data_IF_287226003896
#
_entry.id   IF_287226003896
#
_cell.length_a   1.000
_cell.length_b   1.000
_cell.length_c   1.000
_cell.angle_alpha   90.00
_cell.angle_beta   90.00
_cell.angle_gamma   90.00
#
_symmetry.space_group_name_H-M   'P 1'
#
loop_
_entity.id
_entity.type
_entity.pdbx_description
1 polymer ?
#
# COMPACT_ATOMS: atom_id res chain seq x y z
N UNK A 1 -13.17 44.13 -57.92
CA UNK A 1 -14.11 44.80 -57.47
C UNK A 1 -14.40 45.10 -56.17
N UNK A 2 -14.49 46.00 -55.68
CA UNK A 2 -14.82 47.06 -54.88
C UNK A 2 -15.72 46.58 -53.53
N UNK A 3 -15.32 46.88 -52.16
CA UNK A 3 -15.27 47.24 -51.17
C UNK A 3 -15.75 46.78 -49.80
N UNK A 4 -15.10 46.96 -48.63
CA UNK A 4 -14.16 48.19 -48.27
C UNK A 4 -14.16 47.43 -46.58
N UNK A 5 -12.55 47.70 -45.99
CA UNK A 5 -12.07 48.86 -45.72
C UNK A 5 -12.46 48.99 -43.78
N UNK A 6 -11.38 49.11 -43.51
CA UNK A 6 -10.89 49.49 -41.63
C UNK A 6 -11.51 48.57 -40.55
N UNK A 7 -10.23 47.76 -39.75
CA UNK A 7 -9.38 48.61 -39.07
C UNK A 7 -9.82 49.20 -37.74
N UNK A 8 -9.62 48.53 -36.48
CA UNK A 8 -8.79 49.41 -35.44
C UNK A 8 -8.57 48.94 -33.94
N UNK A 9 -7.45 48.01 -34.00
CA UNK A 9 -7.65 47.98 -31.69
C UNK A 9 -6.69 49.50 -31.52
N UNK A 10 -7.20 50.12 -30.41
CA UNK A 10 -6.57 49.36 -29.24
C UNK A 10 -6.98 50.13 -27.85
N UNK A 11 -6.42 49.38 -26.81
CA UNK A 11 -5.75 50.52 -25.34
C UNK A 11 -6.32 50.00 -24.13
N UNK A 12 -5.72 49.45 -23.39
CA UNK A 12 -5.01 49.31 -22.15
C UNK A 12 -5.71 50.14 -20.96
N UNK A 13 -5.87 49.95 -19.78
CA UNK A 13 -5.70 50.72 -18.48
C UNK A 13 -5.29 49.43 -17.26
N UNK A 14 -4.18 49.76 -16.65
CA UNK A 14 -4.33 49.41 -14.96
C UNK A 14 -4.68 50.01 -13.93
N UNK A 15 -5.11 49.00 -12.94
CA UNK A 15 -5.27 49.68 -12.03
C UNK A 15 -4.69 48.52 -10.74
N UNK A 16 -3.95 48.72 -9.61
CA UNK A 16 -3.29 48.49 -8.45
C UNK A 16 -4.38 48.60 -7.70
N UNK A 17 -4.79 47.33 -6.45
CA UNK A 17 -5.41 48.01 -5.44
C UNK A 17 -4.64 47.19 -4.36
N UNK A 18 -3.46 47.76 -3.17
CA UNK A 18 -2.97 47.86 -2.55
C UNK A 18 -3.81 47.44 -1.51
N UNK A 19 -4.35 46.49 -0.85
CA UNK A 19 -4.95 46.32 0.77
C UNK A 19 -3.56 45.77 1.17
N UNK A 20 -2.67 46.19 2.24
CA UNK A 20 -2.09 46.17 3.22
C UNK A 20 -2.87 45.80 4.80
N UNK A 21 -3.46 44.51 5.25
CA UNK A 21 -3.26 44.77 6.78
C UNK A 21 -2.36 44.41 7.65
N UNK A 22 -1.99 44.89 8.56
CA UNK A 22 -0.76 44.85 9.48
C UNK A 22 -1.14 43.47 11.08
N UNK A 23 -0.20 42.72 11.11
CA UNK A 23 0.51 42.32 12.42
C UNK A 23 -0.09 42.40 13.89
N UNK A 24 -0.16 41.35 13.79
CA UNK A 24 -0.05 41.59 16.01
C UNK A 24 0.65 40.13 16.32
N UNK A 25 1.99 40.17 16.95
CA UNK A 25 2.84 39.82 17.26
C UNK A 25 2.66 39.98 18.55
N UNK A 26 2.51 38.23 19.26
CA UNK A 26 2.48 38.10 20.77
C UNK A 26 3.96 37.77 21.37
N UNK A 27 5.28 38.14 21.53
CA UNK A 27 6.10 37.68 22.04
C UNK A 27 5.73 36.95 23.63
N UNK A 28 6.55 35.91 23.48
CA UNK A 28 6.64 35.32 25.09
C UNK A 28 7.80 35.04 25.15
N UNK A 29 8.86 35.89 25.54
CA UNK A 29 10.16 35.41 26.88
C UNK A 29 10.64 34.04 27.49
N UNK A 30 11.54 33.82 26.23
CA UNK A 30 12.93 32.81 26.58
C UNK A 30 12.61 33.29 28.38
N UNK A 31 12.90 31.92 29.41
CA UNK A 31 14.07 31.76 30.63
C UNK A 31 14.83 30.26 30.26
N UNK A 32 15.57 30.71 30.86
CA UNK A 32 17.16 29.51 31.07
C UNK A 32 16.73 28.46 31.87
N UNK A 33 17.59 27.52 31.40
CA UNK A 33 17.86 25.94 31.35
C UNK A 33 18.73 26.20 33.01
N UNK A 34 18.30 24.90 33.92
CA UNK A 34 19.74 24.74 34.35
C UNK A 34 20.39 23.45 33.95
N UNK A 35 21.43 23.47 33.72
CA UNK A 35 22.40 21.85 33.67
C UNK A 35 22.07 20.72 35.08
N UNK A 36 22.42 19.18 34.69
CA UNK A 36 22.75 18.55 35.43
C UNK A 36 22.63 17.27 35.13
N UNK A 37 23.52 16.01 35.07
CA UNK A 37 24.39 15.92 35.34
C UNK A 37 24.97 14.33 34.91
N UNK A 38 26.58 14.39 34.41
CA UNK A 38 26.98 12.73 34.01
C UNK A 38 26.32 11.71 34.75
N UNK A 39 26.30 11.01 34.40
CA UNK A 39 26.02 9.15 35.12
C UNK A 39 26.86 8.27 34.13
N UNK A 40 28.09 8.47 34.32
CA UNK A 40 29.13 6.58 33.62
C UNK A 40 28.45 5.50 34.20
N UNK A 41 28.07 4.63 33.82
CA UNK A 41 27.65 3.50 34.11
C UNK A 41 28.02 2.58 33.31
N UNK A 42 29.24 1.51 33.17
CA UNK A 42 29.60 -0.15 33.17
C UNK A 42 28.78 -0.80 32.21
N UNK A 43 29.74 -0.95 31.26
CA UNK A 43 29.63 -2.61 30.49
C UNK A 43 29.74 -3.42 31.42
N UNK A 44 28.69 -4.32 31.43
CA UNK A 44 28.93 -5.67 32.01
C UNK A 44 28.77 -6.22 30.61
N UNK A 45 29.48 -6.98 29.71
CA UNK A 45 29.88 -8.69 29.28
C UNK A 45 28.68 -9.36 30.03
N UNK A 46 28.21 -9.73 29.40
CA UNK A 46 27.27 -10.83 29.22
C UNK A 46 28.01 -12.29 28.65
N UNK A 47 29.07 -12.77 28.38
CA UNK A 47 29.36 -14.21 27.82
C UNK A 47 27.98 -15.06 27.06
N UNK A 48 27.98 -14.73 26.09
CA UNK A 48 27.61 -15.89 24.83
C UNK A 48 27.29 -17.41 25.41
N UNK A 49 26.29 -17.54 25.41
CA UNK A 49 25.87 -18.92 25.60
C UNK A 49 24.90 -19.44 25.15
N UNK A 50 25.73 -20.46 24.11
CA UNK A 50 24.73 -21.59 22.94
C UNK A 50 23.12 -21.67 23.06
N UNK A 51 22.65 -21.60 22.19
CA UNK A 51 21.38 -21.93 22.15
C UNK A 51 20.68 -23.67 21.88
N UNK A 52 21.35 -24.23 22.81
CA UNK A 52 20.19 -25.53 23.21
C UNK A 52 19.13 -25.27 23.79
N UNK A 53 18.45 -26.04 22.74
CA UNK A 53 17.21 -25.99 22.90
C UNK A 53 16.33 -26.88 24.07
N UNK A 54 15.74 -26.16 25.62
CA UNK A 54 15.27 -27.18 25.85
C UNK A 54 13.76 -27.76 26.02
N UNK A 55 13.59 -29.09 25.87
CA UNK A 55 12.29 -29.10 25.77
C UNK A 55 12.05 -29.23 27.25
N UNK A 56 11.09 -28.81 27.22
CA UNK A 56 10.01 -28.09 28.60
C UNK A 56 9.15 -29.28 28.86
N UNK A 57 8.98 -30.24 29.72
CA UNK A 57 8.27 -31.00 30.62
C UNK A 57 7.75 -30.83 32.20
N UNK A 58 7.02 -30.11 32.36
CA UNK A 58 6.37 -29.75 33.43
C UNK A 58 5.75 -28.35 33.85
N UNK A 59 4.74 -28.24 33.81
CA UNK A 59 4.15 -27.21 34.16
C UNK A 59 2.33 -27.37 34.36
N UNK A 60 1.80 -28.37 35.16
CA UNK A 60 0.46 -28.62 35.36
C UNK A 60 -0.42 -27.75 36.30
N UNK A 61 -0.86 -26.80 35.68
CA UNK A 61 -1.99 -25.88 36.56
C UNK A 61 -1.12 -24.66 37.18
N UNK A 62 -1.66 -23.83 35.69
CA UNK A 62 -1.88 -22.51 35.81
C UNK A 62 -3.06 -22.25 34.77
N UNK A 63 -3.89 -21.30 35.41
CA UNK A 63 -5.08 -20.73 34.80
C UNK A 63 -5.21 -20.48 33.69
N UNK A 64 -5.60 -21.07 33.08
CA UNK A 64 -6.05 -20.43 31.55
C UNK A 64 -6.84 -19.75 31.65
N UNK A 65 -6.59 -18.42 30.89
CA UNK A 65 -7.44 -17.44 30.45
C UNK A 65 -8.19 -17.95 29.56
N UNK A 66 -9.29 -18.71 29.24
CA UNK A 66 -9.54 -19.12 28.25
C UNK A 66 -10.01 -17.74 27.50
N UNK A 67 -9.40 -17.20 26.45
CA UNK A 67 -9.96 -16.43 25.28
C UNK A 67 -11.15 -17.44 24.95
N UNK A 68 -12.65 -16.60 24.99
CA UNK A 68 -13.84 -17.06 24.57
C UNK A 68 -13.79 -17.77 23.53
N UNK A 69 -13.87 -18.35 23.60
CA UNK A 69 -13.92 -19.54 22.24
C UNK A 69 -15.30 -19.03 20.96
N UNK A 70 -14.31 -18.74 19.81
CA UNK A 70 -15.30 -17.73 19.00
C UNK A 70 -16.08 -18.74 18.44
N UNK A 71 -17.33 -18.54 18.69
CA UNK A 71 -18.60 -19.37 18.48
C UNK A 71 -18.97 -19.51 16.96
N UNK A 72 -19.01 -20.40 16.62
CA UNK A 72 -18.78 -21.06 14.95
C UNK A 72 -20.37 -20.20 14.47
N UNK A 73 -20.51 -19.31 13.24
CA UNK A 73 -21.58 -18.54 13.02
C UNK A 73 -22.01 -19.02 11.98
N UNK A 74 -21.32 -19.50 10.83
CA UNK A 74 -21.65 -19.98 9.68
C UNK A 74 -20.42 -21.04 9.29
N UNK A 75 -21.25 -22.39 8.87
CA UNK A 75 -20.73 -23.78 8.06
C UNK A 75 -19.83 -23.39 6.74
N UNK A 76 -19.26 -24.41 6.26
CA UNK A 76 -18.45 -23.77 5.42
C UNK A 76 -18.72 -24.23 3.70
N UNK A 77 -19.90 -25.19 4.22
CA UNK A 77 -20.62 -25.97 3.07
C UNK A 77 -22.32 -24.61 2.94
N UNK A 78 -22.01 -23.37 3.55
CA UNK A 78 -23.15 -22.54 3.77
C UNK A 78 -22.66 -21.08 3.59
N UNK A 79 -21.82 -20.82 3.28
CA UNK A 79 -21.49 -19.29 2.85
C UNK A 79 -21.82 -18.58 2.18
N UNK A 80 -22.90 -19.09 1.13
CA UNK A 80 -23.84 -18.12 0.08
C UNK A 80 -24.77 -17.40 1.00
N UNK A 81 -25.03 -16.04 1.42
CA UNK A 81 -25.85 -15.41 1.77
C UNK A 81 -26.28 -14.43 0.59
N UNK A 82 -27.86 -14.14 0.92
CA UNK A 82 -27.97 -12.52 0.32
C UNK A 82 -27.63 -11.85 1.57
N UNK A 83 -27.28 -10.43 0.24
CA UNK A 83 -26.62 -9.51 1.53
C UNK A 83 -27.38 -8.75 2.18
N UNK A 84 -28.82 -8.85 2.08
CA UNK A 84 -29.93 -7.99 2.51
C UNK A 84 -30.97 -8.76 3.48
N UNK A 85 -30.75 -9.90 3.72
CA UNK A 85 -30.90 -10.90 4.23
C UNK A 85 -29.94 -11.94 5.23
N UNK A 86 -29.12 -11.75 4.80
CA UNK A 86 -27.15 -12.08 5.84
C UNK A 86 -27.94 -11.87 7.46
N UNK A 87 -27.67 -13.23 8.07
CA UNK A 87 -26.84 -13.40 9.27
C UNK A 87 -26.41 -12.74 9.77
N UNK A 88 -25.20 -11.72 9.29
CA UNK A 88 -24.53 -10.62 9.35
C UNK A 88 -24.57 -9.57 9.39
N UNK A 89 -24.47 -8.82 10.38
CA UNK A 89 -25.17 -7.36 10.30
C UNK A 89 -24.39 -6.51 9.23
N UNK A 90 -22.82 -6.71 9.34
CA UNK A 90 -22.01 -6.13 8.51
C UNK A 90 -22.35 -6.43 6.79
N UNK A 91 -22.99 -7.61 6.17
CA UNK A 91 -23.66 -8.15 5.26
C UNK A 91 -24.75 -7.26 4.93
N UNK A 92 -25.42 -6.72 5.61
CA UNK A 92 -27.13 -6.41 5.57
C UNK A 92 -26.36 -4.62 5.30
N UNK A 93 -25.59 -3.90 5.93
CA UNK A 93 -25.13 -2.86 5.95
C UNK A 93 -24.38 -2.53 4.84
N UNK A 94 -23.72 -3.68 4.02
CA UNK A 94 -23.08 -3.46 2.98
C UNK A 94 -24.34 -3.43 2.01
N UNK A 95 -24.93 -4.06 1.54
CA UNK A 95 -26.55 -4.05 1.14
C UNK A 95 -27.24 -2.72 1.23
N UNK A 96 -27.31 -2.03 2.22
CA UNK A 96 -28.06 -0.94 2.99
C UNK A 96 -27.01 0.07 1.95
N UNK A 97 -25.65 -0.05 1.87
CA UNK A 97 -25.03 1.08 1.11
C UNK A 97 -25.36 0.93 -0.61
N UNK A 98 -24.97 -0.44 -1.21
CA UNK A 98 -25.54 -0.56 -2.37
C UNK A 98 -26.88 -0.01 -2.73
N UNK A 99 -27.71 -0.30 -1.82
CA UNK A 99 -29.20 0.35 -2.04
C UNK A 99 -29.25 1.75 -1.89
N UNK A 100 -28.46 2.58 -1.11
CA UNK A 100 -28.48 4.14 -0.98
C UNK A 100 -27.85 4.64 -2.02
N UNK A 101 -26.68 4.40 -2.49
CA UNK A 101 -26.21 5.16 -3.14
C UNK A 101 -25.92 4.17 -5.13
N UNK A 102 -26.37 3.00 -4.98
CA UNK A 102 -25.95 2.02 -6.31
C UNK A 102 -27.11 2.77 -7.48
N UNK A 103 -26.77 1.95 -8.55
CA UNK A 103 -27.18 2.73 -9.63
C UNK A 103 -27.87 1.38 -10.25
N UNK A 104 -29.17 1.13 -10.49
CA UNK A 104 -29.60 -0.06 -11.47
C UNK A 104 -28.99 0.43 -12.33
N UNK A 105 -28.32 -1.00 -13.41
CA UNK A 105 -27.48 -0.93 -14.66
C UNK A 105 -28.76 -0.51 -15.73
N UNK A 106 -29.72 -1.15 -15.89
CA UNK A 106 -30.68 -1.05 -16.48
C UNK A 106 -31.39 0.27 -16.68
N UNK A 107 -31.31 0.95 -15.55
CA UNK A 107 -31.90 2.41 -15.29
C UNK A 107 -30.40 3.17 -15.95
N UNK A 108 -29.60 2.78 -15.75
CA UNK A 108 -28.20 4.09 -16.21
C UNK A 108 -28.24 4.02 -18.13
N UNK A 109 -28.25 2.62 -18.55
CA UNK A 109 -28.80 2.57 -20.16
C UNK A 109 -29.92 3.31 -20.88
N UNK A 110 -30.94 3.49 -20.30
CA UNK A 110 -32.34 4.00 -20.50
C UNK A 110 -31.98 5.21 -21.05
N UNK A 111 -31.60 6.24 -21.84
CA UNK A 111 -31.68 7.55 -22.05
C UNK A 111 -32.76 7.82 -21.87
N UNK A 112 -33.57 7.37 -21.06
CA UNK A 112 -35.00 8.27 -21.76
C UNK A 112 -34.57 9.60 -20.15
N UNK A 113 -34.77 10.79 -20.71
CA UNK A 113 -34.38 12.24 -20.06
C UNK A 113 -35.42 12.40 -18.60
N UNK A 114 -36.69 11.40 -18.44
CA UNK A 114 -37.66 11.39 -17.48
C UNK A 114 -37.32 10.12 -16.73
N UNK A 115 -37.16 9.28 -17.05
CA UNK A 115 -37.05 8.04 -15.52
C UNK A 115 -35.94 8.55 -14.94
N UNK A 116 -36.00 8.71 -13.59
CA UNK A 116 -35.19 8.56 -12.56
C UNK A 116 -34.31 7.46 -12.10
N UNK A 117 -33.10 7.47 -12.37
CA UNK A 117 -32.47 6.37 -12.30
C UNK A 117 -32.46 5.47 -10.85
N UNK A 118 -33.08 4.68 -10.62
CA UNK A 118 -33.62 3.99 -9.43
C UNK A 118 -32.32 3.24 -8.82
N UNK A 119 -32.99 2.85 -7.88
CA UNK A 119 -31.71 2.51 -6.39
C UNK A 119 -31.76 0.47 -6.47
N UNK A 120 -30.65 0.13 -6.78
CA UNK A 120 -30.99 -1.28 -6.34
C UNK A 120 -31.43 -1.79 -5.63
N UNK A 121 -32.86 -2.30 -5.64
CA UNK A 121 -33.02 -2.86 -4.01
C UNK A 121 -33.45 -4.71 -4.28
N UNK A 122 -33.47 -5.41 -5.73
CA UNK A 122 -33.53 -6.22 -6.15
C UNK A 122 -32.32 -7.36 -5.76
N UNK A 123 -32.04 -8.17 -4.70
CA UNK A 123 -30.95 -9.23 -4.54
C UNK A 123 -30.96 -10.36 -5.92
N UNK A 124 -29.85 -10.41 -6.36
CA UNK A 124 -29.54 -11.51 -7.47
C UNK A 124 -29.13 -12.67 -6.75
N UNK A 125 -30.37 -13.80 -7.15
CA UNK A 125 -30.40 -15.29 -6.29
C UNK A 125 -28.91 -15.66 -6.33
N UNK A 126 -28.08 -15.35 -7.75
CA UNK A 126 -26.65 -16.23 -8.12
C UNK A 126 -26.18 -15.70 -7.22
N UNK A 127 -25.53 -14.11 -7.53
CA UNK A 127 -24.66 -13.44 -6.38
C UNK A 127 -24.54 -13.17 -5.18
N UNK A 128 -26.33 -12.99 -4.60
CA UNK A 128 -26.58 -12.33 -3.48
C UNK A 128 -26.21 -10.59 -3.03
N UNK A 129 -25.85 -10.31 -4.09
CA UNK A 129 -25.78 -8.69 -4.37
C UNK A 129 -26.88 -8.23 -4.82
N UNK A 130 -27.50 -6.90 -4.00
CA UNK A 130 -28.86 -6.16 -5.01
C UNK A 130 -28.20 -5.52 -6.06
N UNK A 131 -28.59 -5.75 -7.14
CA UNK A 131 -28.09 -5.29 -8.09
C UNK A 131 -28.99 -4.64 -9.01
N UNK A 132 -30.28 -5.08 -8.95
CA UNK A 132 -31.33 -4.20 -9.80
C UNK A 132 -32.44 -3.49 -8.92
N UNK A 133 -32.77 -2.41 -9.46
CA UNK A 133 -34.33 -2.16 -8.63
C UNK A 133 -35.49 -2.91 -8.36
N UNK A 134 -36.00 -3.78 -9.75
CA UNK A 134 -36.58 -4.81 -9.98
C UNK A 134 -36.58 -6.42 -10.26
N UNK A 135 -37.30 -6.99 -9.60
CA UNK A 135 -37.23 -8.62 -10.44
C UNK A 135 -36.95 -8.59 -12.22
N UNK A 136 -38.27 -7.30 -12.57
CA UNK A 136 -38.15 -7.41 -14.05
C UNK A 136 -36.58 -6.83 -14.83
N UNK A 137 -36.50 -5.37 -14.00
CA UNK A 137 -34.83 -5.12 -14.22
C UNK A 137 -33.64 -6.25 -14.01
N UNK A 138 -33.71 -7.11 -13.35
CA UNK A 138 -32.90 -8.06 -13.15
C UNK A 138 -32.87 -9.07 -14.80
N UNK A 139 -34.23 -9.57 -14.93
CA UNK A 139 -34.47 -10.60 -16.07
C UNK A 139 -33.58 -9.38 -17.10
N UNK A 140 -34.25 -8.08 -17.21
CA UNK A 140 -33.89 -7.18 -18.77
C UNK A 140 -32.25 -7.43 -18.74
N UNK A 141 -31.75 -7.05 -18.02
CA UNK A 141 -30.12 -7.22 -17.65
C UNK A 141 -29.60 -8.27 -17.31
N UNK A 142 -30.31 -9.19 -17.30
CA UNK A 142 -29.52 -10.57 -16.53
C UNK A 142 -28.41 -11.40 -17.24
N UNK A 143 -28.34 -11.37 -19.03
CA UNK A 143 -27.13 -11.84 -19.61
C UNK A 143 -25.94 -10.74 -19.68
N UNK A 144 -25.84 -9.41 -19.29
CA UNK A 144 -25.09 -8.39 -19.30
C UNK A 144 -24.52 -8.72 -17.92
N UNK A 145 -25.44 -8.60 -16.69
CA UNK A 145 -25.18 -8.82 -15.20
C UNK A 145 -24.08 -10.56 -14.89
N UNK A 146 -24.50 -11.56 -15.39
CA UNK A 146 -24.35 -13.16 -15.39
C UNK A 146 -23.10 -12.64 -16.48
N UNK A 147 -22.99 -12.75 -17.87
CA UNK A 147 -21.31 -12.46 -18.25
C UNK A 147 -20.53 -11.43 -17.69
N UNK A 148 -20.73 -10.32 -17.09
CA UNK A 148 -19.83 -9.66 -16.43
C UNK A 148 -19.17 -9.54 -15.28
N UNK A 149 -19.95 -9.62 -14.07
CA UNK A 149 -19.78 -9.19 -12.51
C UNK A 149 -20.37 -10.24 -11.90
N UNK A 150 -21.53 -10.87 -12.43
CA UNK A 150 -22.10 -12.09 -11.49
C UNK A 150 -21.34 -12.68 -10.52
N UNK A 151 -20.09 -14.16 -11.47
CA UNK A 151 -19.32 -14.79 -10.94
C UNK A 151 -18.48 -14.06 -9.43
N UNK A 152 -17.98 -12.82 -10.06
CA UNK A 152 -16.73 -12.08 -8.96
C UNK A 152 -17.76 -12.05 -8.29
N UNK A 153 -19.29 -11.30 -7.93
CA UNK A 153 -19.84 -10.73 -7.10
C UNK A 153 -19.93 -12.13 -5.78
N UNK A 154 -20.33 -12.94 -6.48
CA UNK A 154 -20.34 -14.38 -5.69
C UNK A 154 -19.24 -14.56 -4.93
N UNK A 155 -18.15 -14.59 -5.46
CA UNK A 155 -17.15 -15.06 -4.48
C UNK A 155 -16.73 -14.50 -3.58
N UNK A 156 -16.73 -12.63 -4.39
CA UNK A 156 -16.79 -11.96 -2.96
C UNK A 156 -17.93 -11.93 -1.84
N UNK A 157 -18.95 -12.01 -2.15
CA UNK A 157 -19.91 -12.85 -1.28
C UNK A 157 -19.46 -14.31 -0.39
N UNK A 158 -19.39 -14.72 -0.72
CA UNK A 158 -18.41 -16.17 -0.11
C UNK A 158 -17.54 -15.77 0.60
N UNK A 159 -16.56 -15.48 0.20
CA UNK A 159 -15.18 -14.83 1.36
C UNK A 159 -15.81 -13.88 2.17
N UNK A 160 -16.49 -12.93 2.32
CA UNK A 160 -16.49 -12.07 2.96
C UNK A 160 -17.52 -12.58 4.24
N UNK A 161 -18.28 -13.42 3.79
CA UNK A 161 -19.18 -14.25 5.24
C UNK A 161 -18.48 -15.52 5.54
N UNK A 162 -17.20 -16.20 4.91
CA UNK A 162 -16.15 -16.92 5.64
C UNK A 162 -15.32 -16.25 6.28
N UNK A 163 -14.79 -15.06 6.12
CA UNK A 163 -14.00 -14.04 7.21
C UNK A 163 -14.32 -13.73 8.01
N UNK A 164 -16.09 -13.47 8.70
CA UNK A 164 -16.96 -13.61 9.38
C UNK A 164 -17.15 -15.26 10.28
N UNK A 165 -17.42 -15.96 9.36
CA UNK A 165 -17.49 -17.25 10.10
C UNK A 165 -17.69 -18.14 11.35
N UNK A 166 -16.36 -17.14 11.56
CA UNK A 166 -16.08 -17.44 13.02
C UNK A 166 -14.95 -18.77 13.13
N UNK A 167 -14.78 -19.38 12.48
CA UNK A 167 -14.11 -21.10 11.89
C UNK A 167 -12.55 -20.32 12.16
N UNK A 168 -11.95 -21.23 12.39
CA UNK A 168 -10.82 -20.67 12.84
C UNK A 168 -9.93 -20.68 11.26
N UNK A 169 -8.81 -19.68 11.13
CA UNK A 169 -7.99 -19.72 9.79
C UNK A 169 -6.73 -19.96 9.95
N UNK A 170 -6.69 -21.25 9.49
CA UNK A 170 -5.31 -21.75 9.28
C UNK A 170 -4.17 -21.09 8.49
N UNK A 171 -4.78 -20.27 7.47
CA UNK A 171 -4.05 -19.68 6.05
C UNK A 171 -3.45 -18.22 7.18
N UNK A 172 -4.06 -17.76 8.40
CA UNK A 172 -3.42 -16.26 8.82
C UNK A 172 -2.71 -17.28 9.90
N UNK A 173 -1.93 -18.49 10.14
CA UNK A 173 -1.18 -19.24 11.07
C UNK A 173 0.58 -18.68 10.02
N UNK A 174 0.72 -17.59 10.12
CA UNK A 174 2.29 -17.00 9.03
C UNK A 174 3.24 -17.64 9.91
N UNK A 175 4.36 -18.22 9.01
CA UNK A 175 5.50 -18.61 9.61
C UNK A 175 6.65 -17.66 10.40
N UNK A 176 7.31 -17.92 11.04
CA UNK A 176 8.81 -17.00 11.63
C UNK A 176 9.85 -16.85 10.98
N UNK A 177 10.84 -16.24 11.10
CA UNK A 177 11.90 -16.28 10.25
C UNK A 177 12.79 -17.92 9.90
N UNK A 178 12.92 -17.64 9.21
CA UNK A 178 13.53 -18.97 8.28
C UNK A 178 14.86 -19.35 8.63
N UNK A 179 15.47 -20.67 8.71
CA UNK A 179 17.03 -21.72 8.96
C UNK A 179 17.36 -21.06 7.56
N UNK A 180 18.76 -20.43 8.09
CA UNK A 180 19.95 -20.27 7.21
C UNK A 180 19.56 -20.58 6.20
N UNK A 181 19.45 -22.57 5.61
CA UNK A 181 19.95 -22.70 4.54
C UNK A 181 18.17 -22.54 3.47
N UNK A 182 17.57 -22.18 4.06
CA UNK A 182 16.12 -22.21 3.34
C UNK A 182 16.36 -20.92 2.28
N UNK A 183 16.39 -20.78 1.09
CA UNK A 183 15.92 -19.96 0.11
C UNK A 183 13.97 -19.65 -0.07
N UNK A 184 14.76 -18.43 -0.17
CA UNK A 184 13.06 -17.80 -0.85
C UNK A 184 13.10 -17.72 -2.29
N UNK A 185 11.63 -17.99 -2.83
CA UNK A 185 11.32 -17.88 -4.23
C UNK A 185 10.31 -17.21 -4.25
N UNK A 186 10.34 -15.67 -5.23
CA UNK A 186 9.62 -14.71 -4.98
C UNK A 186 8.69 -14.91 -6.37
N UNK A 187 8.82 -15.47 -7.08
CA UNK A 187 8.26 -15.80 -8.45
C UNK A 187 6.90 -15.61 -8.87
N UNK A 188 5.38 -16.02 -7.61
CA UNK A 188 4.29 -15.87 -7.33
C UNK A 188 4.42 -16.05 -6.17
N UNK A 189 3.08 -16.37 -6.01
CA UNK A 189 2.26 -16.72 -5.04
C UNK A 189 2.25 -17.90 -4.21
N UNK A 190 2.55 -19.26 -4.88
CA UNK A 190 2.21 -20.62 -4.51
C UNK A 190 4.19 -20.87 -4.55
N UNK A 191 4.65 -20.23 -5.08
CA UNK A 191 5.60 -20.29 -4.78
C UNK A 191 6.54 -19.91 -3.64
N UNK A 192 5.86 -18.90 -3.38
CA UNK A 192 6.01 -17.98 -2.27
C UNK A 192 5.69 -18.60 -1.00
N UNK A 193 4.65 -19.02 -0.62
CA UNK A 193 4.48 -19.41 0.02
C UNK A 193 5.25 -21.00 0.75
N UNK A 194 4.80 -21.98 -0.91
CA UNK A 194 5.84 -23.28 -0.41
C UNK A 194 7.12 -22.70 0.24
N UNK A 195 7.63 -21.68 -0.52
CA UNK A 195 9.21 -21.83 0.03
C UNK A 195 9.28 -21.52 1.48
N UNK A 196 8.19 -20.40 1.67
CA UNK A 196 8.14 -19.72 3.02
C UNK A 196 7.61 -20.72 4.28
N UNK A 197 7.48 -21.60 3.51
CA UNK A 197 6.67 -22.83 5.10
C UNK A 197 5.34 -22.12 5.48
N UNK A 198 4.37 -21.09 4.39
CA UNK A 198 3.09 -21.38 5.30
C UNK A 198 2.46 -22.46 5.11
N UNK A 199 1.46 -22.47 5.92
CA UNK A 199 0.24 -23.75 5.62
C UNK A 199 0.11 -23.81 4.33
N UNK A 200 -0.05 -24.97 4.01
CA UNK A 200 -0.75 -25.75 3.14
C UNK A 200 -2.07 -24.67 2.62
N UNK A 201 -2.28 -24.15 1.76
CA UNK A 201 -3.35 -23.29 1.00
C UNK A 201 -4.32 -24.07 0.25
N UNK A 202 -5.21 -25.07 0.95
CA UNK A 202 -6.04 -26.08 0.19
C UNK A 202 -7.52 -25.16 -0.73
N UNK A 203 -7.40 -24.31 -0.92
CA UNK A 203 -8.18 -23.87 -1.51
C UNK A 203 -7.83 -22.23 -1.78
N UNK A 204 -8.68 -21.74 -3.20
CA UNK A 204 -8.83 -20.61 -4.07
C UNK A 204 -8.94 -19.62 -2.74
N UNK A 205 -10.03 -19.88 -2.49
CA UNK A 205 -10.32 -19.16 -0.86
C UNK A 205 -9.31 -18.41 -0.20
N UNK A 206 -8.71 -19.28 0.23
CA UNK A 206 -7.51 -19.70 1.33
C UNK A 206 -6.55 -18.08 1.10
N UNK A 207 -5.72 -18.92 -0.19
CA UNK A 207 -4.86 -18.30 -1.44
C UNK A 207 -5.74 -16.13 -1.63
N UNK A 208 -6.83 -16.05 -1.68
CA UNK A 208 -7.23 -14.50 -1.88
C UNK A 208 -7.38 -14.32 0.00
N UNK A 209 -7.53 -14.84 0.78
CA UNK A 209 -7.52 -14.09 2.14
C UNK A 209 -6.67 -13.86 2.54
N UNK A 210 -5.08 -14.63 2.50
CA UNK A 210 -4.01 -14.21 2.64
C UNK A 210 -3.20 -13.76 2.02
N UNK A 211 -3.43 -13.56 0.35
CA UNK A 211 -2.71 -12.68 -0.71
C UNK A 211 -3.55 -11.11 -0.33
N UNK A 212 -4.64 -10.99 0.52
CA UNK A 212 -5.25 -9.91 0.23
C UNK A 212 -4.82 -8.65 1.73
N UNK A 213 -3.97 -9.92 2.79
CA UNK A 213 -3.51 -9.41 4.01
C UNK A 213 -1.68 -9.11 3.53
N UNK A 214 -0.97 -9.94 2.60
CA UNK A 214 0.12 -9.85 2.93
C UNK A 214 0.80 -9.13 1.45
N UNK A 215 -0.50 -8.50 0.27
CA UNK A 215 0.14 -7.86 -0.75
C UNK A 215 1.34 -6.63 -0.86
N UNK A 216 0.62 -5.84 0.76
CA UNK A 216 1.29 -4.32 0.75
C UNK A 216 2.96 -4.84 0.81
N UNK A 217 3.67 -5.47 2.13
CA UNK A 217 4.53 -6.09 2.70
C UNK A 217 5.43 -6.93 1.31
N UNK A 218 4.67 -7.48 0.30
CA UNK A 218 4.93 -8.59 -0.03
C UNK A 218 5.48 -7.84 -1.66
N UNK A 219 4.64 -6.40 -1.98
CA UNK A 219 5.31 -6.38 -2.90
C UNK A 219 6.65 -5.27 -2.98
N UNK A 220 6.66 -4.57 -1.45
CA UNK A 220 7.89 -4.14 -1.42
C UNK A 220 9.09 -5.29 -1.37
N UNK A 221 8.72 -6.22 -0.82
CA UNK A 221 9.97 -7.33 -0.61
C UNK A 221 9.92 -8.18 -2.47
N UNK A 222 9.31 -8.13 -3.55
CA UNK A 222 9.39 -8.49 -4.56
C UNK A 222 10.19 -7.26 -5.27
N UNK A 223 10.48 -6.17 -4.95
CA UNK A 223 11.56 -5.24 -5.76
C UNK A 223 12.48 -5.66 -5.03
N UNK A 224 12.95 -6.12 -4.04
CA UNK A 224 13.61 -5.66 -2.88
C UNK A 224 14.57 -6.81 -3.12
N UNK A 225 14.06 -8.26 -3.14
CA UNK A 225 14.46 -9.64 -2.88
C UNK A 225 15.28 -9.97 -3.79
N UNK A 226 16.21 -11.13 -4.02
CA UNK A 226 17.10 -10.89 -4.89
C UNK A 226 16.33 -12.17 -5.60
N UNK A 227 15.90 -12.83 -5.41
CA UNK A 227 14.82 -13.97 -6.11
C UNK A 227 13.28 -12.65 -7.11
N UNK A 228 13.61 -11.55 -7.04
CA UNK A 228 12.20 -10.50 -7.69
C UNK A 228 11.96 -11.27 -8.84
N UNK A 229 10.41 -11.47 -8.75
CA UNK A 229 10.28 -11.72 -10.24
C UNK A 229 10.35 -10.35 -11.10
N UNK A 230 10.96 -9.76 -10.86
CA UNK A 230 10.73 -8.51 -12.34
C UNK A 230 12.40 -8.89 -12.56
N UNK A 231 12.68 -8.81 -14.01
CA UNK A 231 14.03 -8.87 -14.45
C UNK A 231 14.41 -7.83 -14.95
N UNK A 232 15.27 -8.04 -15.37
CA UNK A 232 16.60 -6.66 -16.03
C UNK A 232 16.03 -6.68 -17.73
N UNK A 233 16.21 -5.36 -18.00
CA UNK A 233 15.40 -5.58 -19.12
C UNK A 233 14.01 -5.13 -19.79
N UNK A 234 13.48 -6.37 -19.54
CA UNK A 234 12.07 -6.77 -19.31
C UNK A 234 11.74 -5.11 -18.82
N UNK A 235 11.27 -5.66 -17.65
CA UNK A 235 10.50 -5.16 -16.49
C UNK A 235 11.44 -3.70 -15.90
N UNK A 236 12.43 -4.11 -14.95
CA UNK A 236 13.54 -3.28 -14.57
C UNK A 236 14.37 -2.83 -15.47
N UNK A 237 14.56 -1.15 -15.50
CA UNK A 237 15.80 -0.76 -16.49
C UNK A 237 17.00 -0.52 -15.93
N UNK A 238 17.48 -0.11 -16.62
CA UNK A 238 19.40 0.10 -15.96
C UNK A 238 19.28 0.64 -14.83
N UNK A 239 18.73 2.08 -14.58
CA UNK A 239 18.71 2.94 -13.75
C UNK A 239 18.07 2.11 -12.29
N UNK A 240 16.83 1.51 -12.83
CA UNK A 240 16.39 0.40 -11.91
C UNK A 240 17.00 0.07 -11.01
N UNK A 241 18.02 -1.13 -11.87
CA UNK A 241 19.00 -2.40 -11.36
C UNK A 241 19.85 -1.57 -10.53
N UNK A 242 20.37 -0.25 -11.01
CA UNK A 242 21.40 0.45 -9.86
C UNK A 242 21.02 1.00 -8.59
N UNK A 243 18.75 1.23 -8.70
CA UNK A 243 18.73 1.58 -7.68
C UNK A 243 18.43 0.84 -6.61
N UNK A 244 17.89 -0.51 -6.81
CA UNK A 244 17.66 -1.84 -6.24
C UNK A 244 19.31 -2.36 -5.88
N UNK A 245 19.84 -2.37 -6.49
CA UNK A 245 21.54 -2.93 -6.48
C UNK A 245 21.64 -2.32 -5.04
N UNK A 246 21.57 -0.94 -4.88
CA UNK A 246 22.32 0.06 -3.74
C UNK A 246 21.51 -0.73 -2.74
N UNK A 247 20.71 -0.74 -2.75
CA UNK A 247 19.57 -0.99 -1.68
C UNK A 247 20.22 -2.59 -1.16
N UNK A 248 20.17 -3.24 -1.66
CA UNK A 248 20.59 -5.07 -1.87
C UNK A 248 22.04 -4.85 -1.26
N UNK A 249 23.07 -4.05 -1.38
CA UNK A 249 24.11 -4.07 -0.98
C UNK A 249 24.19 -4.13 0.91
N UNK A 250 23.05 -2.97 1.43
CA UNK A 250 22.57 -2.73 2.72
C UNK A 250 21.95 -4.34 3.07
N UNK A 251 20.68 -5.00 2.16
CA UNK A 251 19.91 -5.70 2.58
C UNK A 251 20.41 -7.32 2.77
N UNK A 252 21.58 -7.45 1.53
CA UNK A 252 22.91 -8.83 1.63
C UNK A 252 23.77 -8.07 1.53
N UNK A 253 24.41 -7.68 3.12
CA UNK A 253 25.87 -7.88 3.72
C UNK A 253 26.80 -9.21 3.08
N UNK A 254 27.75 -8.68 2.28
CA UNK A 254 28.41 -9.72 1.83
C UNK A 254 29.20 -10.05 3.02
N UNK A 255 28.80 -11.64 3.15
CA UNK A 255 29.52 -12.33 4.20
C UNK A 255 31.51 -11.76 4.29
N UNK A 256 31.66 -10.68 4.65
CA UNK A 256 33.07 -10.90 5.46
C UNK A 256 33.25 -11.79 6.59
N UNK A 257 33.63 -13.31 6.30
CA UNK A 257 34.16 -14.07 6.63
C UNK A 257 35.15 -13.44 7.67
N UNK A 258 34.49 -12.71 9.40
CA UNK A 258 35.10 -12.72 10.22
C UNK A 258 34.89 -14.12 10.77
N UNK A 259 35.84 -14.96 11.38
CA UNK A 259 36.04 -16.04 11.49
C UNK A 259 35.87 -16.23 13.21
N UNK A 260 35.13 -15.08 13.75
CA UNK A 260 34.86 -14.67 15.33
C UNK A 260 32.60 -15.41 14.75
N UNK A 261 32.46 -16.48 15.08
CA UNK A 261 30.83 -16.55 15.33
C UNK A 261 30.80 -15.78 16.51
N UNK A 262 29.66 -14.52 16.20
CA UNK A 262 28.80 -14.39 17.28
C UNK A 262 28.15 -12.85 17.22
N UNK A 263 29.04 -12.42 16.17
CA UNK A 263 28.44 -10.36 15.65
C UNK A 263 28.13 -10.35 14.06
N UNK A 264 26.76 -10.92 13.71
CA UNK A 264 26.01 -10.34 12.95
C UNK A 264 26.25 -8.59 12.96
N UNK A 265 26.89 -8.09 12.35
CA UNK A 265 26.98 -6.79 12.49
C UNK A 265 26.05 -6.27 11.58
N UNK A 266 24.53 -5.49 12.63
CA UNK A 266 23.45 -4.89 11.62
C UNK A 266 24.07 -3.88 10.67
N UNK A 267 23.41 -4.29 9.94
CA UNK A 267 23.66 -3.35 8.84
C UNK A 267 23.04 -2.04 9.24
N UNK A 268 22.70 -0.95 8.35
CA UNK A 268 21.99 0.35 8.46
C UNK A 268 20.77 -0.46 8.61
N UNK A 269 19.72 1.03 8.37
CA UNK A 269 18.44 0.64 8.49
C UNK A 269 17.96 0.81 7.24
N UNK A 270 16.84 -0.05 6.92
CA UNK A 270 15.99 0.38 5.37
C UNK A 270 15.08 1.49 5.78
N UNK A 271 14.68 2.77 5.37
CA UNK A 271 13.57 3.45 5.38
C UNK A 271 12.91 3.52 4.27
N UNK A 272 11.82 2.63 4.49
CA UNK A 272 10.36 2.68 3.52
C UNK A 272 9.25 3.25 4.46
N UNK A 273 9.02 4.66 3.23
CA UNK A 273 8.06 5.80 3.36
C UNK A 273 6.92 5.80 2.49
N UNK A 274 5.64 5.16 3.20
CA UNK A 274 4.64 4.96 2.42
C UNK A 274 3.92 6.37 2.52
N UNK A 275 3.59 6.26 1.45
CA UNK A 275 3.25 7.75 1.52
C UNK A 275 1.49 7.86 0.84
N UNK A 276 0.65 8.23 1.42
CA UNK A 276 -0.58 8.28 1.63
C UNK A 276 -1.13 6.93 2.08
N UNK A 277 -0.49 6.45 2.96
CA UNK A 277 -0.98 5.60 4.16
C UNK A 277 -2.49 5.62 4.49
N UNK A 278 -2.84 4.67 4.11
CA UNK A 278 -4.61 4.29 4.48
C UNK A 278 -4.95 3.12 5.28
N UNK A 279 -5.28 1.87 4.08
CA UNK A 279 -5.05 0.65 4.76
C UNK A 279 -4.10 -0.53 5.27
N UNK A 280 -2.59 0.19 4.56
CA UNK A 280 -1.72 -0.50 5.00
C UNK A 280 -1.29 0.18 6.45
N UNK A 281 -1.20 1.06 6.79
CA UNK A 281 -1.22 1.96 8.61
C UNK A 281 -1.78 0.84 9.42
N UNK A 282 -3.22 0.40 8.81
CA UNK A 282 -3.97 -0.51 9.66
C UNK A 282 -3.77 -1.60 9.68
N UNK A 283 -2.96 -2.40 9.08
CA UNK A 283 -2.85 -3.97 9.41
C UNK A 283 -1.99 -4.22 10.59
N UNK A 284 -2.38 -5.32 11.11
CA UNK A 284 -1.27 -5.64 11.75
C UNK A 284 -0.03 -5.93 12.22
N UNK A 285 1.07 -5.59 13.18
CA UNK A 285 2.24 -5.19 12.88
C UNK A 285 2.80 -7.08 12.88
N UNK A 286 2.61 -7.54 13.10
CA UNK A 286 2.89 -9.20 12.35
C UNK A 286 2.74 -9.72 10.86
N UNK A 287 1.93 -8.58 10.24
CA UNK A 287 1.71 -9.11 9.01
C UNK A 287 3.25 -8.29 8.14
N UNK A 288 3.30 -7.07 8.70
CA UNK A 288 4.63 -6.63 8.47
C UNK A 288 5.97 -6.83 8.92
N UNK A 289 6.03 -7.73 9.85
CA UNK A 289 7.11 -9.15 10.09
C UNK A 289 7.17 -9.40 9.15
N UNK A 290 6.52 -10.15 7.97
CA UNK A 290 6.66 -11.24 7.31
C UNK A 290 7.73 -10.61 6.36
N UNK A 291 7.73 -9.31 5.94
CA UNK A 291 8.81 -8.59 5.29
C UNK A 291 10.14 -8.75 5.90
N UNK A 292 10.28 -8.36 6.87
CA UNK A 292 11.46 -8.35 7.86
C UNK A 292 11.63 -9.88 7.97
N UNK A 293 11.19 -11.02 7.88
CA UNK A 293 11.62 -12.09 8.05
C UNK A 293 12.44 -12.77 6.86
N UNK A 294 12.36 -11.72 5.66
CA UNK A 294 12.76 -12.19 4.76
C UNK A 294 14.50 -11.66 4.53
N UNK A 295 14.69 -10.64 5.45
CA UNK A 295 15.75 -9.74 5.02
C UNK A 295 16.44 -9.79 6.89
N UNK A 296 16.42 -11.14 7.42
CA UNK A 296 17.25 -11.81 8.75
C UNK A 296 18.53 -10.23 8.82
N UNK A 297 19.40 -9.86 8.18
CA UNK A 297 20.59 -9.30 8.73
C UNK A 297 20.48 -7.45 9.07
N UNK A 298 19.27 -7.18 8.05
CA UNK A 298 18.73 -5.88 8.07
C UNK A 298 17.36 -5.48 8.82
N UNK A 299 17.60 -4.47 10.15
CA UNK A 299 16.35 -3.71 10.71
C UNK A 299 15.68 -2.60 9.39
N UNK A 300 14.19 -2.41 9.62
CA UNK A 300 13.28 -2.09 8.51
C UNK A 300 12.79 -0.79 9.57
N UNK A 301 12.68 0.58 9.17
CA UNK A 301 11.79 1.58 9.50
C UNK A 301 10.78 2.08 8.20
N UNK A 302 9.54 1.51 8.67
CA UNK A 302 8.24 1.80 7.85
C UNK A 302 7.52 3.26 8.45
N UNK A 303 7.62 4.05 7.63
CA UNK A 303 6.88 5.52 7.97
C UNK A 303 5.18 5.51 7.22
N UNK A 304 4.53 5.31 8.27
CA UNK A 304 3.13 5.65 7.25
C UNK A 304 2.66 6.79 7.24
N UNK A 305 2.49 7.91 6.19
CA UNK A 305 2.30 8.91 6.04
C UNK A 305 1.31 9.54 5.55
N UNK A 306 0.54 9.96 6.10
CA UNK A 306 -0.92 10.65 5.24
C UNK A 306 -1.91 11.02 6.09
N UNK A 307 -2.93 11.88 5.77
CA UNK A 307 -3.81 12.19 6.69
C UNK A 307 -5.03 10.92 7.45
N UNK A 308 -4.97 9.91 6.58
CA UNK A 308 -5.62 8.60 7.02
C UNK A 308 -4.78 7.39 7.58
N UNK A 309 -3.42 7.85 7.66
CA UNK A 309 -2.66 6.99 8.40
C UNK A 309 -2.47 6.72 9.85
N UNK A 310 -3.72 7.41 10.73
CA UNK A 310 -3.56 7.54 11.86
C UNK A 310 -5.15 7.53 12.02
N UNK A 311 -5.92 7.40 13.21
CA UNK A 311 -6.99 7.23 13.64
C UNK A 311 -7.39 9.40 14.10
N UNK A 312 -8.32 9.33 13.70
CA UNK A 312 -8.60 11.26 14.52
C UNK A 312 -8.31 11.31 15.79
N UNK A 313 -8.07 11.94 16.18
CA UNK A 313 -7.19 12.41 17.62
C UNK A 313 -5.96 11.82 17.94
N UNK A 314 -5.50 10.83 17.52
CA UNK A 314 -4.06 10.13 17.59
C UNK A 314 -2.76 11.16 17.40
N UNK A 315 -1.62 11.47 18.20
CA UNK A 315 -0.82 12.29 17.71
C UNK A 315 0.11 11.01 17.02
N UNK A 316 0.97 11.97 16.19
CA UNK A 316 2.23 11.46 15.31
C UNK A 316 3.26 10.71 16.59
N UNK A 317 3.69 9.14 16.51
CA UNK A 317 4.15 8.45 16.83
C UNK A 317 5.04 6.91 17.03
N UNK A 318 5.98 7.01 17.21
CA UNK A 318 7.03 5.75 16.88
C UNK A 318 6.76 4.82 17.63
N UNK A 319 6.83 3.34 17.14
CA UNK A 319 6.48 1.76 17.89
C UNK A 319 7.32 1.15 17.42
N UNK A 320 8.19 0.41 18.31
CA UNK A 320 9.16 -0.35 17.70
C UNK A 320 7.83 -1.79 17.85
N UNK A 321 8.14 -2.43 16.98
CA UNK A 321 7.41 -3.77 16.90
C UNK A 321 8.41 -4.78 17.38
N UNK A 322 9.66 -4.99 17.04
CA UNK A 322 11.02 -5.28 17.84
C UNK A 322 12.13 -4.92 17.27
N UNK A 323 12.93 -5.60 17.67
CA UNK A 323 14.89 -4.90 17.24
C UNK A 323 14.89 -4.67 15.75
N UNK A 324 14.06 -5.23 15.12
CA UNK A 324 14.18 -4.74 13.74
C UNK A 324 13.11 -4.63 12.56
N UNK A 325 11.88 -4.48 13.47
CA UNK A 325 11.30 -3.70 12.83
C UNK A 325 10.64 -2.16 13.59
N UNK A 326 10.70 -1.13 13.04
CA UNK A 326 9.87 0.07 13.61
C UNK A 326 9.14 0.69 13.11
N UNK A 327 8.26 1.52 13.54
CA UNK A 327 6.99 2.15 12.89
C UNK A 327 7.20 3.38 12.81
N UNK A 328 6.41 4.51 12.41
CA UNK A 328 6.34 5.91 12.41
C UNK A 328 4.95 6.41 12.04
N UNK A 329 4.34 6.37 12.80
CA UNK A 329 2.92 6.96 12.11
C UNK A 329 2.65 8.52 12.34
N UNK A 330 2.60 9.20 10.82
CA UNK A 330 2.36 10.31 10.73
C UNK A 330 0.67 10.71 9.90
N UNK A 331 0.42 11.85 10.57
CA UNK A 331 -1.02 12.33 9.70
C UNK A 331 -0.81 13.31 9.06
N UNK A 332 0.63 13.81 8.62
CA UNK A 332 0.86 15.19 7.80
C UNK A 332 0.49 14.78 6.49
N UNK A 333 0.87 15.81 5.80
CA UNK A 333 0.93 15.59 4.22
C UNK A 333 2.48 14.74 3.64
N UNK A 334 2.92 14.72 2.90
CA UNK A 334 3.94 14.35 2.78
C UNK A 334 5.41 15.19 2.54
N UNK A 335 4.77 16.32 1.64
CA UNK A 335 5.69 17.80 1.41
C UNK A 335 6.28 18.41 2.85
N UNK A 336 5.10 18.19 3.91
CA UNK A 336 5.62 18.80 5.25
C UNK A 336 6.45 17.29 6.27
N UNK A 337 6.02 16.70 6.24
CA UNK A 337 6.71 15.44 6.27
C UNK A 337 7.95 15.33 6.05
N UNK A 338 8.22 15.33 5.04
CA UNK A 338 9.52 15.70 4.10
C UNK A 338 10.38 16.59 4.91
N UNK A 339 10.31 18.06 5.46
CA UNK A 339 10.62 19.05 5.75
C UNK A 339 11.49 18.80 7.61
N UNK A 340 11.00 17.17 8.05
CA UNK A 340 11.46 16.80 9.25
C UNK A 340 12.25 15.93 8.89
N UNK A 341 12.91 15.32 7.68
CA UNK A 341 13.79 14.94 7.66
C UNK A 341 14.96 15.50 7.12
N UNK A 342 16.19 15.16 8.00
CA UNK A 342 17.43 16.07 7.73
C UNK A 342 18.08 15.82 6.51
N UNK A 343 18.17 14.36 6.23
CA UNK A 343 18.86 13.95 5.18
C UNK A 343 18.00 12.58 4.85
N UNK A 344 17.90 12.63 3.22
CA UNK A 344 17.75 11.27 2.42
C UNK A 344 18.96 10.97 1.71
N UNK A 345 18.98 9.24 2.01
CA UNK A 345 20.15 8.75 1.42
C UNK A 345 19.43 7.32 0.52
N UNK A 346 19.55 7.63 -0.72
CA UNK A 346 18.92 6.59 -2.19
C UNK A 346 19.96 5.40 -1.68
N UNK A 347 20.61 4.67 -0.99
CA UNK A 347 21.07 3.51 -0.77
C UNK A 347 20.59 2.78 0.47
N UNK A 348 19.60 3.75 1.23
CA UNK A 348 18.94 2.84 2.35
C UNK A 348 17.21 3.59 2.49
N UNK A 349 17.14 4.20 1.95
CA UNK A 349 15.88 4.83 1.77
C UNK A 349 14.56 4.96 0.35
N UNK A 350 13.53 4.47 0.26
CA UNK A 350 12.56 4.15 -0.49
C UNK A 350 11.28 4.66 -0.58
N UNK A 351 10.54 4.90 -1.35
CA UNK A 351 9.19 5.44 -1.43
C UNK A 351 8.43 4.02 -2.00
N UNK A 352 7.06 4.05 -1.37
CA UNK A 352 5.66 3.38 -1.69
C UNK A 352 4.67 4.45 -1.90
N UNK A 353 3.91 4.37 -2.88
CA UNK A 353 2.96 4.89 -2.86
C UNK A 353 1.99 3.78 -3.57
N UNK A 354 0.88 3.09 -2.64
CA UNK A 354 -0.33 2.26 -2.71
C UNK A 354 -1.61 2.80 -3.67
N UNK A 355 -1.48 2.19 -4.55
CA UNK A 355 -2.52 3.20 -5.22
C UNK A 355 -3.30 4.33 -4.74
N UNK A 356 -2.36 5.54 -5.18
CA UNK A 356 -2.25 7.00 -4.74
C UNK A 356 -3.58 7.94 -5.58
N UNK A 357 -3.66 7.59 -6.85
CA UNK A 357 -4.87 8.13 -7.81
C UNK A 357 -3.78 9.20 -8.63
N UNK A 358 -2.98 9.06 -8.43
CA UNK A 358 -2.20 10.48 -9.22
C UNK A 358 -2.70 11.02 -10.49
N UNK A 359 -2.98 10.13 -11.38
CA UNK A 359 -3.85 10.53 -12.38
C UNK A 359 -5.59 11.27 -12.31
N UNK A 360 -6.10 11.04 -11.15
CA UNK A 360 -7.37 11.32 -10.80
C UNK A 360 -7.37 12.89 -10.71
N UNK A 361 -8.48 13.78 -11.30
CA UNK A 361 -8.52 15.04 -11.24
C UNK A 361 -8.71 15.72 -10.04
N UNK A 362 -9.30 16.09 -9.27
CA UNK A 362 -9.32 16.17 -7.89
C UNK A 362 -8.03 15.92 -6.88
N UNK A 363 -7.16 14.69 -7.36
CA UNK A 363 -6.18 14.40 -6.41
C UNK A 363 -4.96 14.73 -7.34
N UNK A 364 -4.96 14.80 -8.47
CA UNK A 364 -3.64 15.15 -9.12
C UNK A 364 -2.71 16.96 -8.78
N UNK A 365 -3.65 17.96 -8.42
CA UNK A 365 -2.73 18.54 -8.11
C UNK A 365 -2.15 18.87 -6.83
N UNK A 366 -2.90 18.24 -5.80
CA UNK A 366 -2.78 17.77 -4.33
C UNK A 366 -1.59 17.20 -4.32
N UNK A 367 -0.99 15.95 -5.46
CA UNK A 367 -0.12 15.35 -5.37
C UNK A 367 1.35 15.96 -5.89
N UNK A 368 1.05 16.99 -6.49
CA UNK A 368 2.17 17.82 -7.16
C UNK A 368 3.51 18.39 -6.53
N UNK A 369 3.33 18.97 -5.45
CA UNK A 369 4.54 19.21 -4.04
C UNK A 369 5.15 17.94 -3.62
N UNK A 370 4.56 16.77 -3.33
CA UNK A 370 4.93 15.38 -3.01
C UNK A 370 5.47 14.37 -3.91
N UNK A 371 5.07 15.14 -4.96
CA UNK A 371 5.88 13.95 -6.18
C UNK A 371 7.40 14.62 -6.13
N UNK A 372 7.22 16.36 -6.70
CA UNK A 372 8.69 16.92 -6.99
C UNK A 372 9.65 16.56 -5.64
N UNK A 373 9.13 16.43 -4.25
CA UNK A 373 9.80 16.37 -3.12
C UNK A 373 10.36 15.30 -3.02
N UNK A 374 9.79 14.20 -3.63
CA UNK A 374 10.25 12.93 -3.72
C UNK A 374 11.22 12.76 -4.91
N UNK A 375 11.34 13.06 -5.93
CA UNK A 375 12.20 13.53 -6.97
C UNK A 375 13.32 13.88 -6.62
N UNK A 376 13.47 14.65 -5.27
CA UNK A 376 14.74 15.52 -5.32
C UNK A 376 15.20 14.43 -4.58
N UNK A 377 14.81 13.93 -3.42
CA UNK A 377 15.60 12.37 -3.09
C UNK A 377 16.71 12.02 -3.55
N UNK A 378 16.20 11.34 -4.96
CA UNK A 378 16.58 10.56 -5.66
C UNK A 378 16.57 9.25 -5.09
N UNK A 379 15.91 9.29 -4.37
CA UNK A 379 15.20 7.65 -3.89
C UNK A 379 14.08 7.20 -4.94
N UNK A 380 14.49 5.57 -4.89
CA UNK A 380 13.19 4.99 -5.80
C UNK A 380 11.94 5.40 -5.76
N UNK A 381 11.08 5.76 -6.31
CA UNK A 381 9.87 5.63 -5.94
C UNK A 381 9.05 4.54 -6.66
N UNK A 382 8.50 3.89 -5.82
CA UNK A 382 7.25 2.99 -6.38
C UNK A 382 5.89 3.04 -6.38
N UNK A 383 5.27 2.60 -7.13
CA UNK A 383 3.76 3.36 -7.02
C UNK A 383 2.82 2.07 -7.40
N UNK A 384 2.03 1.77 -7.23
CA UNK A 384 0.77 0.81 -7.40
C UNK A 384 -0.58 1.72 -8.04
N UNK A 385 -1.26 0.26 -8.72
CA UNK A 385 -2.38 0.93 -9.03
C UNK A 385 -3.30 -0.14 -9.15
N UNK A 386 -4.99 0.19 -9.04
CA UNK A 386 -6.13 -0.84 -8.09
C UNK A 386 -6.41 -1.33 -9.50
N UNK A 387 -6.30 -1.06 -11.15
CA UNK A 387 -6.68 -2.06 -12.13
C UNK A 387 -5.59 -1.23 -13.29
N UNK A 388 -5.50 -1.74 -14.29
CA UNK A 388 -5.04 -1.18 -15.72
C UNK A 388 -5.20 -0.02 -16.13
N UNK A 389 -6.54 0.01 -16.05
CA UNK A 389 -6.94 1.72 -16.67
C UNK A 389 -6.32 2.63 -15.56
N UNK A 390 -6.63 2.67 -14.31
CA UNK A 390 -6.08 3.47 -13.32
C UNK A 390 -4.48 3.37 -13.58
N UNK A 391 -4.14 2.46 -13.24
CA UNK A 391 -2.27 3.03 -13.41
C UNK A 391 -1.85 3.30 -14.67
N UNK A 392 -2.58 3.09 -15.90
CA UNK A 392 -2.05 4.11 -17.30
C UNK A 392 -2.48 5.23 -16.94
N UNK A 393 -3.69 5.47 -16.35
CA UNK A 393 -3.97 7.21 -15.61
C UNK A 393 -2.84 7.67 -15.10
N UNK A 394 -2.62 6.95 -13.93
CA UNK A 394 -1.38 7.41 -13.05
C UNK A 394 -0.34 7.71 -13.96
N UNK A 395 0.37 6.75 -14.89
CA UNK A 395 1.58 6.73 -15.67
C UNK A 395 2.01 8.32 -16.56
N UNK A 396 0.36 7.76 -17.23
CA UNK A 396 -0.14 8.92 -17.98
C UNK A 396 0.09 10.74 -17.58
N UNK A 397 -0.30 10.95 -16.36
CA UNK A 397 -0.25 12.08 -15.70
C UNK A 397 1.34 12.23 -15.33
N UNK A 398 1.66 11.40 -14.37
CA UNK A 398 3.36 11.60 -13.95
C UNK A 398 4.24 11.52 -15.56
N UNK A 399 4.31 11.19 -16.40
CA UNK A 399 4.67 11.64 -17.56
C UNK A 399 4.55 12.56 -18.28
N UNK A 400 3.58 13.34 -18.14
CA UNK A 400 3.14 14.95 -18.91
C UNK A 400 3.75 15.74 -17.34
N UNK A 401 2.96 15.56 -16.14
CA UNK A 401 4.11 16.69 -15.51
C UNK A 401 5.41 16.81 -14.91
N UNK A 402 5.89 15.56 -14.85
CA UNK A 402 7.46 15.80 -14.99
C UNK A 402 8.19 15.37 -16.20
N UNK A 403 8.12 15.29 -17.12
CA UNK A 403 8.90 15.09 -18.15
C UNK A 403 9.87 15.69 -17.89
N UNK A 404 10.88 14.85 -18.42
CA UNK A 404 12.61 14.87 -18.30
C UNK A 404 13.27 14.98 -16.70
N UNK A 405 11.91 15.15 -15.70
CA UNK A 405 12.76 15.21 -14.57
C UNK A 405 12.87 13.98 -13.58
N UNK A 406 12.58 12.45 -14.15
CA UNK A 406 12.52 11.28 -13.57
C UNK A 406 13.01 10.49 -14.79
N UNK A 407 13.59 9.55 -14.23
CA UNK A 407 14.32 8.18 -14.86
C UNK A 407 13.45 7.20 -14.33
N UNK A 408 12.70 5.97 -15.12
CA UNK A 408 12.47 5.00 -14.92
C UNK A 408 13.17 3.78 -14.21
N UNK A 409 12.92 3.28 -13.45
CA UNK A 409 12.89 2.22 -12.41
C UNK A 409 12.32 1.14 -12.79
N UNK A 410 10.89 0.91 -12.56
CA UNK A 410 10.08 -0.37 -13.02
C UNK A 410 9.01 -0.03 -13.97
N UNK A 411 9.06 -0.45 -14.93
CA UNK A 411 8.11 -0.08 -16.09
C UNK A 411 7.07 -0.68 -15.93
N UNK A 412 5.58 -0.09 -16.13
CA UNK A 412 4.59 -0.22 -15.51
C UNK A 412 4.45 -1.60 -16.03
N UNK A 413 3.80 -2.63 -15.07
CA UNK A 413 3.62 -4.06 -15.01
C UNK A 413 2.93 -4.58 -13.96
N UNK A 414 2.06 -5.90 -14.28
CA UNK A 414 1.30 -6.55 -13.49
C UNK A 414 2.12 -6.56 -11.81
N UNK A 415 1.40 -6.35 -10.69
CA UNK A 415 2.18 -6.75 -9.86
C UNK A 415 2.18 -8.32 -9.61
N UNK A 416 3.26 -9.32 -9.43
CA UNK A 416 3.01 -10.51 -9.25
C UNK A 416 2.39 -10.88 -7.53
N UNK A 417 2.72 -9.90 -6.68
CA UNK A 417 1.95 -10.23 -5.57
C UNK A 417 0.65 -8.89 -5.04
N UNK A 418 -0.10 -8.99 -6.68
CA UNK A 418 -1.37 -8.34 -6.11
C UNK A 418 -2.30 -9.33 -5.03
N UNK A 419 -3.38 -8.74 -4.59
CA UNK A 419 -4.11 -9.38 -3.77
C UNK A 419 -4.94 -10.00 -4.90
N UNK A 420 -5.08 -11.47 -4.53
CA UNK A 420 -5.62 -12.46 -5.71
C UNK A 420 -7.63 -12.52 -5.12
N UNK A 421 -7.77 -11.50 -3.67
CA UNK A 421 -9.27 -11.29 -3.31
C UNK A 421 -9.20 -10.03 -3.94
N UNK A 422 -10.60 -10.09 -5.19
CA UNK A 422 -11.47 -8.41 -5.44
C UNK A 422 -12.02 -7.86 -4.35
N UNK A 423 -12.06 -6.59 -4.18
CA UNK A 423 -13.05 -5.70 -3.60
C UNK A 423 -14.14 -5.16 -5.04
N UNK A 424 -14.97 -4.59 -4.34
CA UNK A 424 -16.03 -4.15 -5.33
C UNK A 424 -16.00 -2.88 -4.92
N UNK A 425 -16.48 -2.09 -5.60
CA UNK A 425 -17.41 -0.68 -5.62
C UNK A 425 -18.70 -0.74 -5.01
N UNK A 426 -19.14 -0.40 -4.12
CA UNK A 426 -20.48 -0.67 -3.42
C UNK A 426 -21.59 0.65 -4.04
N UNK A 427 -20.40 1.52 -4.69
CA UNK A 427 -21.61 2.61 -5.57
C UNK A 427 -21.79 2.06 -7.19
N UNK A 428 -21.06 0.95 -7.48
CA UNK A 428 -21.07 0.69 -8.64
C UNK A 428 -20.75 -0.97 -8.74
N UNK A 429 -21.98 -1.36 -8.82
CA UNK A 429 -20.81 -3.02 -8.69
C UNK A 429 -20.73 -4.04 -9.89
N UNK A 430 -20.69 -3.23 -10.83
CA UNK A 430 -19.80 -3.24 -12.16
C UNK A 430 -18.43 -3.33 -12.05
N UNK A 431 -18.01 -2.48 -11.10
CA UNK A 431 -16.64 -1.99 -11.02
C UNK A 431 -15.82 -2.76 -9.67
N UNK A 432 -15.22 -3.90 -10.19
CA UNK A 432 -13.91 -4.32 -8.97
C UNK A 432 -12.90 -3.89 -9.22
N UNK A 433 -12.10 -4.07 -8.39
CA UNK A 433 -10.77 -3.81 -8.18
C UNK A 433 -9.91 -4.92 -7.48
N UNK A 434 -8.85 -5.15 -7.65
CA UNK A 434 -7.38 -5.50 -7.20
C UNK A 434 -6.92 -4.55 -6.60
N UNK A 435 -6.69 -5.30 -4.93
CA UNK A 435 -5.29 -4.33 -4.25
C UNK A 435 -4.15 -4.58 -4.48
N UNK A 436 -3.30 -3.33 -5.23
CA UNK A 436 -2.24 -3.73 -5.83
C UNK A 436 -1.77 -4.34 -6.89
N UNK A 437 -2.91 -4.26 -8.13
CA UNK A 437 -2.61 -4.70 -9.36
C UNK A 437 -1.92 -4.48 -9.83
N UNK A 438 -1.23 -3.19 -10.19
CA UNK A 438 0.00 -3.10 -11.02
C UNK A 438 0.93 -1.96 -10.44
N UNK A 439 1.90 -2.35 -11.00
CA UNK A 439 3.21 -1.52 -9.92
C UNK A 439 4.19 -0.78 -11.28
N UNK A 440 4.91 0.01 -10.85
CA UNK A 440 5.53 0.64 -11.59
C UNK A 440 6.25 1.32 -10.56
N UNK A 441 7.86 1.74 -10.98
CA UNK A 441 8.91 2.89 -10.23
C UNK A 441 9.86 3.80 -11.20
N UNK A 442 9.92 4.89 -10.51
CA UNK A 442 10.53 6.37 -10.52
C UNK A 442 11.47 6.32 -9.88
N UNK A 443 12.58 7.16 -10.26
CA UNK A 443 13.21 7.89 -9.45
C UNK A 443 13.67 9.40 -10.26
N UNK A 444 13.88 10.53 -9.36
CA UNK A 444 14.49 11.95 -10.17
C UNK A 444 15.85 11.55 -10.52
N UNK A 445 15.92 12.37 -11.72
CA UNK A 445 17.23 12.44 -12.28
C UNK A 445 18.19 13.06 -11.72
N UNK A 446 19.63 12.16 -12.03
CA UNK A 446 20.97 13.15 -11.52
C UNK A 446 21.36 14.05 -12.35
N UNK A 447 21.77 15.11 -12.87
CA UNK A 447 22.64 15.81 -13.59
C UNK A 447 23.71 15.71 -13.67
N UNK A 448 24.67 14.90 -14.49
CA UNK A 448 25.93 14.87 -14.00
C UNK A 448 26.46 16.04 -14.74
N UNK A 449 27.33 16.84 -14.03
CA UNK A 449 28.26 17.68 -14.25
C UNK A 449 29.12 17.18 -15.43
N UNK A 450 28.77 17.73 -16.75
CA UNK A 450 29.60 17.54 -17.32
C UNK A 450 30.84 18.48 -17.46
N UNK A 451 31.54 18.45 -16.70
CA UNK A 451 33.15 19.02 -17.27
C UNK A 451 33.09 19.49 -18.67
N UNK A 452 33.12 20.46 -18.99
CA UNK A 452 33.52 20.87 -20.81
C UNK A 452 34.92 21.06 -20.55
N UNK A 453 36.01 19.94 -21.12
CA UNK A 453 37.67 19.99 -21.10
C UNK A 453 37.62 21.80 -21.74
N UNK A 454 36.73 21.89 -22.73
CA UNK A 454 37.28 23.33 -23.29
C UNK A 454 36.89 24.72 -22.46
N UNK A 455 36.44 24.81 -21.36
CA UNK A 455 35.53 25.53 -20.88
C UNK A 455 36.52 26.24 -19.82
N UNK A 456 38.21 26.03 -19.16
CA UNK A 456 38.68 25.66 -18.44
C UNK A 456 40.30 26.62 -19.62
N UNK A 457 40.67 26.90 -20.56
CA UNK A 457 41.28 28.18 -21.59
C UNK A 457 41.20 29.06 -21.30
#
# INVERSE_FOLDING_TARGET
MNRGLKQFVPASRSLLRNQTCRTSACLVSLKSLPKASNAAAVQKRFLTQSVARPISFKGIFGAKNEEPEKKLVLEQDNLFHMLSQSPLPEMKDRAAIVNKYGVCPVCDTHHEEHEAKKKPTYDCPDCGYPTHCSEEHYHEGYQAHHAENCAILREINEDDHDLRSGRPMREFEFPSAQGFDEAVNMANWDVFFYTRSFPSMDSDRSMRHVSKLLTYPMSIAAVLHQSSPYKYGEQVTAEGMRSIAALRTILYPHNQVSNDAQTQIRTDTINVYLVGARAEATLPSHIWLQLAYLFPATPFHIHFIGPDALAPNQEPHTKSVNERLLFTYDNAMYHDYHETIEKFDPYTDLFFLFSPGIGHGDAREGWKTSIEKALETKCPIFVTGYDEADMKNDVEAVEQDYNGEFDWVLKPTVNEFRSLKRDVNLMDLRQSIFANYGIWGIRGKRYDVTHDPESNE
#
